data_IF_386574820073
#
_entry.id   IF_386574820073
#
_cell.length_a   1.000
_cell.length_b   1.000
_cell.length_c   1.000
_cell.angle_alpha   90.00
_cell.angle_beta   90.00
_cell.angle_gamma   90.00
#
_symmetry.space_group_name_H-M   'P 1'
#
loop_
_entity.id
_entity.type
_entity.pdbx_description
1 polymer ?
#
# COMPACT_ATOMS: atom_id res chain seq x y z
N UNK A 1 -1.19 -4.14 -26.46
CA UNK A 1 -0.67 -4.94 -25.86
C UNK A 1 -1.72 -4.58 -24.36
N UNK A 2 -2.39 -5.84 -23.80
CA UNK A 2 -3.46 -5.82 -23.30
C UNK A 2 -3.00 -6.98 -21.53
N UNK A 3 -2.45 -5.19 -20.96
CA UNK A 3 -1.36 -6.02 -19.67
C UNK A 3 -2.58 -6.72 -18.57
N UNK A 4 -2.76 -7.87 -18.46
CA UNK A 4 -4.21 -8.39 -17.94
C UNK A 4 -3.43 -9.89 -17.38
N UNK A 5 -2.05 -9.94 -17.64
CA UNK A 5 -1.65 -11.11 -16.81
C UNK A 5 -0.33 -10.67 -15.90
N UNK A 6 -0.65 -11.09 -14.65
CA UNK A 6 0.54 -10.86 -13.62
C UNK A 6 1.66 -10.72 -14.26
N UNK A 7 2.22 -11.65 -14.89
CA UNK A 7 3.85 -11.70 -15.46
C UNK A 7 3.51 -10.19 -16.47
N UNK A 8 2.58 -9.49 -16.83
CA UNK A 8 2.47 -7.97 -17.66
C UNK A 8 2.85 -6.83 -16.63
N UNK A 9 2.54 -7.43 -15.15
CA UNK A 9 2.66 -6.19 -14.73
C UNK A 9 3.74 -6.48 -13.66
N UNK A 10 4.48 -7.16 -13.30
CA UNK A 10 5.93 -7.15 -12.43
C UNK A 10 6.92 -7.16 -14.01
N UNK A 11 6.40 -7.20 -15.34
CA UNK A 11 7.54 -6.51 -16.23
C UNK A 11 7.72 -5.06 -16.49
N UNK A 12 6.43 -4.68 -16.20
CA UNK A 12 6.04 -3.05 -16.34
C UNK A 12 6.71 -2.40 -15.34
N UNK A 13 6.17 -2.97 -13.99
CA UNK A 13 6.80 -2.49 -13.20
C UNK A 13 8.44 -2.17 -12.66
N UNK A 14 9.10 -3.44 -13.60
CA UNK A 14 10.28 -3.51 -13.41
C UNK A 14 10.98 -2.64 -14.69
N UNK A 15 10.35 -2.55 -16.22
CA UNK A 15 10.54 -1.58 -17.23
C UNK A 15 10.41 -0.45 -16.48
N UNK A 16 9.33 0.24 -15.60
CA UNK A 16 8.84 1.34 -15.39
C UNK A 16 10.70 2.42 -14.20
N UNK A 17 10.99 1.13 -13.43
CA UNK A 17 11.72 1.60 -12.68
C UNK A 17 13.32 1.36 -13.67
N UNK A 18 13.75 0.31 -14.19
CA UNK A 18 14.89 0.92 -15.18
C UNK A 18 14.67 1.58 -15.82
N UNK A 19 13.67 2.51 -16.96
CA UNK A 19 13.93 3.22 -17.89
C UNK A 19 14.31 4.61 -17.12
N UNK A 20 13.13 4.85 -15.98
CA UNK A 20 13.01 6.04 -15.24
C UNK A 20 14.19 6.14 -14.02
N UNK A 21 15.26 5.23 -13.93
CA UNK A 21 16.39 4.99 -12.81
C UNK A 21 15.54 5.51 -11.47
N UNK A 22 14.49 5.19 -11.08
CA UNK A 22 13.71 5.23 -10.08
C UNK A 22 14.36 4.11 -8.99
N UNK A 23 14.51 4.61 -7.29
CA UNK A 23 14.93 3.98 -6.47
C UNK A 23 13.70 2.86 -6.21
N UNK A 24 12.81 3.34 -6.34
CA UNK A 24 11.85 2.45 -6.28
C UNK A 24 10.25 2.76 -6.73
N UNK A 25 9.17 1.55 -7.70
CA UNK A 25 7.98 1.60 -7.66
C UNK A 25 7.23 0.77 -7.10
N UNK A 26 5.71 1.48 -6.91
CA UNK A 26 4.77 1.07 -6.09
C UNK A 26 3.88 1.52 -7.04
N UNK A 27 3.30 -0.03 -7.35
CA UNK A 27 1.59 -0.44 -8.02
C UNK A 27 0.67 -0.68 -7.34
N UNK A 28 -0.56 0.36 -7.32
CA UNK A 28 -1.70 -0.59 -6.44
C UNK A 28 -2.58 -0.95 -7.52
N UNK A 29 -2.88 -2.46 -7.26
CA UNK A 29 -3.70 -3.29 -7.85
C UNK A 29 -5.27 -3.47 -7.38
N UNK A 30 -6.06 -2.12 -7.11
CA UNK A 30 -7.00 -2.62 -6.16
C UNK A 30 -7.26 -3.95 -4.93
N UNK A 31 -8.66 -4.09 -5.78
CA UNK A 31 -8.58 -5.32 -4.31
C UNK A 31 -7.48 -6.42 -4.49
N UNK A 32 -6.65 -6.81 -5.63
CA UNK A 32 -5.58 -7.60 -4.92
C UNK A 32 -4.55 -6.75 -4.39
N UNK A 33 -4.12 -5.85 -3.98
CA UNK A 33 -3.51 -4.79 -2.60
C UNK A 33 -2.59 -3.90 -3.60
N UNK A 34 -1.19 -4.12 -3.77
CA UNK A 34 -0.21 -3.54 -4.36
C UNK A 34 1.28 -4.42 -4.68
N UNK A 35 1.84 -3.85 -5.61
CA UNK A 35 3.33 -4.45 -5.77
C UNK A 35 4.35 -3.83 -5.77
N UNK A 36 5.29 -3.62 -5.09
CA UNK A 36 6.65 -2.73 -4.13
C UNK A 36 7.77 -3.50 -5.55
N UNK A 37 7.90 -2.66 -5.81
CA UNK A 37 9.80 -3.10 -6.80
C UNK A 37 10.52 -2.04 -6.07
N UNK A 38 11.51 -2.56 -5.47
CA UNK A 38 13.10 -1.82 -4.55
C UNK A 38 13.88 -2.47 -4.27
N UNK A 39 14.15 -3.19 -5.34
CA UNK A 39 15.22 -4.35 -5.45
C UNK A 39 14.90 -6.10 -5.40
N UNK A 40 13.64 -6.17 -4.52
CA UNK A 40 13.04 -7.26 -5.06
C UNK A 40 11.60 -6.64 -5.53
N UNK A 41 10.87 -7.94 -5.10
CA UNK A 41 9.35 -8.11 -5.73
C UNK A 41 8.60 -8.43 -4.44
N UNK A 42 7.66 -7.37 -4.10
CA UNK A 42 6.95 -7.56 -2.77
C UNK A 42 5.34 -7.56 -3.35
N UNK A 43 4.72 -8.65 -2.90
CA UNK A 43 3.03 -8.18 -3.50
C UNK A 43 2.77 -8.55 -1.78
N UNK A 44 1.71 -7.15 -1.32
CA UNK A 44 0.90 -7.10 -0.38
C UNK A 44 -0.52 -7.12 -0.29
N UNK A 45 -1.07 -8.23 0.06
CA UNK A 45 -2.44 -8.13 -0.10
C UNK A 45 -3.43 -7.25 0.14
N UNK A 46 -4.16 -6.41 -0.38
CA UNK A 46 -5.23 -6.22 0.08
C UNK A 46 -6.03 -6.81 1.90
N UNK A 47 -5.92 -5.62 2.66
CA UNK A 47 -7.27 -6.40 4.03
C UNK A 47 -8.77 -5.59 4.07
N UNK A 48 -8.77 -5.16 2.96
CA UNK A 48 -10.20 -4.20 3.04
C UNK A 48 -11.52 -5.40 3.22
N UNK A 49 -11.78 -5.13 4.65
CA UNK A 49 -13.37 -6.45 4.94
C UNK A 49 -14.61 -5.69 4.54
N UNK A 50 -14.49 -4.57 4.05
CA UNK A 50 -15.90 -4.27 3.20
C UNK A 50 -15.56 -2.83 2.67
N UNK A 51 -15.61 -2.44 1.03
CA UNK A 51 -15.53 -1.55 0.16
C UNK A 51 -16.88 -0.95 0.21
N UNK A 52 -16.84 0.31 0.69
CA UNK A 52 -18.23 0.92 0.41
C UNK A 52 -17.85 2.13 -0.66
N UNK A 53 -16.69 2.88 -0.74
CA UNK A 53 -16.44 3.90 -1.94
C UNK A 53 -15.00 4.31 -1.77
N UNK A 54 -14.59 4.34 -2.85
CA UNK A 54 -12.86 3.98 -3.71
C UNK A 54 -12.35 5.30 -3.85
N UNK A 55 -13.17 6.06 -3.57
CA UNK A 55 -13.02 7.94 -3.34
C UNK A 55 -12.35 8.56 -2.85
N UNK A 56 -10.55 9.03 -2.83
CA UNK A 56 -9.81 9.66 -2.09
C UNK A 56 -8.44 8.05 -1.66
N UNK A 57 -8.86 7.27 -2.33
CA UNK A 57 -8.16 6.06 -1.79
C UNK A 57 -6.62 6.17 -2.04
N UNK A 58 -6.74 6.54 -3.73
CA UNK A 58 -5.51 6.64 -3.82
C UNK A 58 -4.47 7.81 -2.99
N UNK A 59 -4.78 8.83 -3.02
CA UNK A 59 -4.57 10.20 -2.52
C UNK A 59 -4.09 9.51 -0.83
N UNK A 60 -5.03 8.73 -0.15
CA UNK A 60 -4.86 8.17 1.11
C UNK A 60 -3.19 7.53 1.24
N UNK A 61 -3.36 6.80 0.33
CA UNK A 61 -1.86 5.74 -0.06
C UNK A 61 -0.84 6.38 -0.40
N UNK A 62 -0.91 7.90 -1.19
CA UNK A 62 0.14 8.33 -1.39
C UNK A 62 0.64 9.13 -0.44
N UNK A 63 0.00 9.23 0.06
CA UNK A 63 0.25 10.62 1.54
C UNK A 63 0.51 9.37 2.72
N UNK A 64 0.26 8.79 2.95
CA UNK A 64 0.63 7.53 3.60
C UNK A 64 2.03 7.28 3.35
N UNK A 65 2.03 7.05 2.14
CA UNK A 65 3.19 6.01 1.89
C UNK A 65 4.56 7.19 1.90
N UNK A 66 4.35 8.48 1.44
CA UNK A 66 4.73 9.26 1.44
C UNK A 66 5.51 9.88 2.92
N UNK A 67 4.83 9.82 4.20
CA UNK A 67 4.79 10.09 5.40
C UNK A 67 5.39 9.10 6.04
N UNK A 68 5.19 7.55 6.30
CA UNK A 68 5.99 6.84 6.51
C UNK A 68 7.17 6.66 6.21
N UNK A 69 7.34 6.84 4.56
CA UNK A 69 8.93 6.73 4.30
C UNK A 69 9.98 8.40 4.57
N UNK A 70 9.29 9.32 4.92
CA UNK A 70 9.83 10.50 5.27
C UNK A 70 9.86 10.40 6.80
N UNK A 71 9.42 9.21 7.38
CA UNK A 71 9.45 9.05 9.08
C UNK A 71 10.93 8.09 9.51
N UNK A 72 11.26 7.60 8.34
CA UNK A 72 12.51 6.27 8.25
C UNK A 72 12.34 4.80 7.99
N UNK A 73 10.41 4.76 8.14
CA UNK A 73 10.31 3.59 6.90
C UNK A 73 11.32 3.28 6.24
N UNK A 74 11.19 1.45 5.99
CA UNK A 74 11.33 0.96 4.88
C UNK A 74 10.58 0.98 3.39
N UNK A 75 11.10 0.75 2.44
CA UNK A 75 9.70 0.74 1.19
C UNK A 75 8.77 0.21 1.76
N UNK A 76 9.00 -1.21 2.30
CA UNK A 76 8.19 -1.96 2.18
C UNK A 76 7.18 -1.81 3.36
N UNK A 77 7.50 -1.65 4.39
CA UNK A 77 6.72 -0.77 6.07
C UNK A 77 5.70 0.63 5.24
N UNK A 78 6.49 0.84 4.54
CA UNK A 78 5.82 2.31 4.20
C UNK A 78 4.33 2.06 3.10
N UNK A 79 4.38 0.85 2.08
CA UNK A 79 3.62 0.19 1.17
C UNK A 79 2.45 -0.84 2.32
N UNK A 80 3.03 -0.92 3.37
CA UNK A 80 1.89 -2.12 4.30
C UNK A 80 1.04 -1.09 5.12
N UNK A 81 2.06 0.12 5.31
CA UNK A 81 1.19 1.22 6.30
C UNK A 81 0.46 1.65 5.26
N UNK A 82 0.82 2.01 4.00
CA UNK A 82 -0.47 2.75 2.88
C UNK A 82 -1.90 1.70 2.67
N UNK A 83 -1.10 0.59 2.30
CA UNK A 83 -2.52 -0.49 2.36
C UNK A 83 -3.29 -0.46 3.35
N UNK A 84 -2.62 -0.52 4.35
CA UNK A 84 -3.64 -0.98 5.96
C UNK A 84 -4.47 0.40 5.85
N UNK A 85 -3.94 1.91 5.63
CA UNK A 85 -4.75 3.01 5.19
C UNK A 85 -5.44 3.09 4.20
N UNK A 86 -5.34 2.84 2.84
CA UNK A 86 -5.79 2.26 1.75
C UNK A 86 -7.74 1.68 2.49
N UNK A 87 -6.76 0.49 3.15
CA UNK A 87 -8.37 -0.39 3.32
C UNK A 87 -8.74 0.22 4.30
N UNK A 88 -8.76 1.18 4.57
CA UNK A 88 -9.60 1.78 6.09
C UNK A 88 -10.26 2.67 5.28
N UNK A 89 -10.13 3.49 4.22
CA UNK A 89 -10.61 4.39 3.84
C UNK A 89 -11.91 3.99 2.94
N UNK A 90 -11.61 3.03 1.71
CA UNK A 90 -12.40 2.37 1.13
C UNK A 90 -13.75 1.88 1.70
N UNK A 91 -13.76 1.65 3.24
CA UNK A 91 -14.17 1.25 4.36
C UNK A 91 -15.42 2.18 4.68
N UNK A 92 -15.60 3.56 4.25
CA UNK A 92 -16.16 4.29 4.66
C UNK A 92 -16.57 5.62 3.51
N UNK A 93 -17.45 6.20 4.13
CA UNK A 93 -18.38 7.13 2.65
C UNK A 93 -17.99 8.21 2.62
N UNK A 94 -17.58 8.66 1.06
CA UNK A 94 -16.64 9.59 0.72
C UNK A 94 -15.29 9.99 1.03
N UNK A 95 -14.65 11.16 0.75
CA UNK A 95 -13.26 11.41 1.16
C UNK A 95 -13.06 11.61 3.00
N UNK A 96 -13.00 10.33 3.00
CA UNK A 96 -12.64 10.16 4.51
C UNK A 96 -11.37 9.99 5.23
N UNK A 97 -11.30 10.57 6.43
CA UNK A 97 -9.82 10.61 7.20
C UNK A 97 -9.32 8.95 7.77
N UNK A 98 -8.32 8.84 7.89
CA UNK A 98 -7.71 7.74 8.68
C UNK A 98 -7.34 8.04 10.02
N UNK A 99 -7.99 8.20 11.21
CA UNK A 99 -7.02 8.15 12.36
C UNK A 99 -5.62 7.49 12.63
N UNK A 100 -5.11 7.94 13.61
CA UNK A 100 -4.20 7.21 13.83
C UNK A 100 -4.13 5.63 14.74
N UNK A 101 -5.18 6.11 15.75
CA UNK A 101 -5.51 4.37 16.39
C UNK A 101 -6.79 3.55 15.83
N UNK A 102 -6.79 3.88 14.54
CA UNK A 102 -7.50 3.02 13.17
C UNK A 102 -6.46 2.17 12.59
N UNK A 103 -5.66 3.11 11.83
CA UNK A 103 -4.18 3.03 11.58
C UNK A 103 -3.77 1.64 12.17
N UNK A 104 -2.75 2.03 13.44
CA UNK A 104 -1.99 1.15 14.07
C UNK A 104 -2.76 0.01 14.39
N UNK A 105 -4.23 0.09 14.69
CA UNK A 105 -5.17 -1.43 15.27
C UNK A 105 -5.10 -1.77 13.95
N UNK A 106 -5.41 -1.68 12.63
CA UNK A 106 -5.70 -2.08 11.17
C UNK A 106 -3.79 -2.74 11.26
N UNK A 107 -2.90 -2.31 11.18
CA UNK A 107 -1.94 -2.70 10.68
C UNK A 107 -1.67 -3.67 11.78
N UNK A 108 -1.20 -3.54 12.99
CA UNK A 108 -1.53 -4.56 14.10
C UNK A 108 -2.11 -5.76 13.93
N UNK A 109 -3.54 -5.73 13.52
CA UNK A 109 -4.34 -6.85 13.36
C UNK A 109 -3.84 -7.68 12.00
N UNK A 110 -3.25 -6.98 10.90
CA UNK A 110 -2.37 -7.44 9.75
C UNK A 110 -1.25 -8.22 9.76
N UNK A 111 -0.01 -7.64 10.52
CA UNK A 111 1.27 -8.06 10.58
C UNK A 111 1.23 -8.29 12.02
N UNK A 112 0.77 -8.52 13.00
CA UNK A 112 1.61 -8.53 14.31
C UNK A 112 0.55 -10.02 15.40
N UNK A 113 0.55 -10.98 14.56
CA UNK A 113 0.27 -11.74 15.35
C UNK A 113 1.37 -12.44 16.55
N UNK A 114 1.38 -11.57 17.35
CA UNK A 114 1.90 -12.19 18.88
C UNK A 114 3.17 -10.87 19.16
N UNK A 115 3.48 -9.69 18.93
CA UNK A 115 4.26 -8.89 19.48
C UNK A 115 3.84 -7.36 19.76
N UNK A 116 4.29 -6.90 20.69
CA UNK A 116 3.38 -5.36 20.84
C UNK A 116 4.87 -4.41 20.31
N UNK A 117 4.71 -3.95 19.54
CA UNK A 117 5.44 -2.50 19.13
C UNK A 117 5.14 -1.66 20.24
N UNK A 118 5.77 -1.66 21.16
CA UNK A 118 6.41 -0.54 21.84
C UNK A 118 6.39 0.66 21.67
N UNK A 119 5.92 1.76 21.02
CA UNK A 119 6.34 2.81 20.64
C UNK A 119 6.03 3.65 22.46
#
# INVERSE_FOLDING_TARGET
>A
MDANSREDIDIVGQKLKEQYKLDTVLITRSEEGMTLYDGGIHNIPTYAKEVYDVTGAGDTVISVFTLARAAGATWEEAAKIANAAGGIVVGKIGTSTVSEKELISTYNSIYNIGGTCKC
#
